data_IF_349571330109
#
_entry.id   IF_349571330109
#
_cell.length_a   1.000
_cell.length_b   1.000
_cell.length_c   1.000
_cell.angle_alpha   90.00
_cell.angle_beta   90.00
_cell.angle_gamma   90.00
#
_symmetry.space_group_name_H-M   'P 1'
#
loop_
_entity.id
_entity.type
_entity.pdbx_description
1 polymer ?
#
# COMPACT_ATOMS: atom_id res chain seq x y z
N UNK A 1 -61.04 -33.91 10.35
CA UNK A 1 -60.91 -32.98 9.49
C UNK A 1 -59.47 -33.30 9.66
N UNK A 2 -58.61 -33.08 8.26
CA UNK A 2 -56.98 -33.33 8.48
C UNK A 2 -56.26 -32.06 8.51
N UNK A 3 -55.48 -31.41 9.54
CA UNK A 3 -54.70 -30.22 9.40
C UNK A 3 -53.49 -30.41 9.30
N UNK A 4 -52.86 -29.45 8.18
CA UNK A 4 -51.64 -29.58 7.84
C UNK A 4 -50.53 -29.11 8.88
N UNK A 5 -49.62 -29.90 8.65
CA UNK A 5 -48.38 -29.32 9.28
C UNK A 5 -47.50 -27.85 8.90
N UNK A 6 -46.69 -26.87 9.34
CA UNK A 6 -46.27 -26.28 8.99
C UNK A 6 -45.17 -25.99 7.52
N UNK A 7 -44.68 -27.51 7.72
CA UNK A 7 -43.82 -27.99 6.77
C UNK A 7 -44.53 -28.18 5.38
N UNK A 8 -45.75 -29.22 5.57
CA UNK A 8 -46.82 -29.47 4.66
C UNK A 8 -47.20 -28.32 4.02
N UNK A 9 -48.03 -27.37 4.78
CA UNK A 9 -48.68 -25.58 3.91
C UNK A 9 -47.70 -25.27 3.40
N UNK A 10 -45.98 -25.20 3.98
CA UNK A 10 -44.94 -24.56 3.29
C UNK A 10 -44.97 -25.28 1.74
N UNK A 11 -44.86 -26.47 1.75
CA UNK A 11 -44.98 -26.99 0.18
C UNK A 11 -46.14 -26.96 -0.70
N UNK A 12 -47.48 -26.76 -0.09
CA UNK A 12 -49.17 -26.36 -0.29
C UNK A 12 -48.73 -24.99 -0.76
N UNK A 13 -48.44 -23.83 -0.03
CA UNK A 13 -48.58 -22.83 -0.66
C UNK A 13 -47.45 -22.36 -1.24
N UNK A 14 -46.17 -22.79 -1.48
CA UNK A 14 -45.02 -22.16 -1.84
C UNK A 14 -44.42 -21.03 -1.36
N UNK A 15 -45.12 -21.03 -0.28
CA UNK A 15 -44.26 -19.85 0.61
C UNK A 15 -42.96 -20.51 1.46
N UNK A 16 -41.95 -20.01 1.86
CA UNK A 16 -40.95 -20.50 3.08
C UNK A 16 -41.13 -20.84 4.21
N UNK A 17 -40.70 -21.57 4.68
CA UNK A 17 -41.19 -22.23 6.02
C UNK A 17 -40.96 -20.80 7.21
N UNK A 18 -40.22 -20.26 6.85
CA UNK A 18 -39.63 -18.84 7.26
C UNK A 18 -40.95 -17.34 7.77
N UNK A 19 -41.51 -17.67 6.62
CA UNK A 19 -42.59 -17.11 6.06
C UNK A 19 -44.16 -17.21 7.09
N UNK A 20 -43.91 -18.76 6.77
CA UNK A 20 -45.31 -19.50 7.87
C UNK A 20 -45.18 -19.40 8.98
N UNK A 21 -43.94 -19.40 9.49
CA UNK A 21 -43.77 -18.97 11.27
C UNK A 21 -44.16 -17.73 11.31
N UNK A 22 -43.37 -16.61 10.62
CA UNK A 22 -43.98 -14.92 10.94
C UNK A 22 -45.52 -14.74 10.46
N UNK A 23 -46.20 -15.33 9.60
CA UNK A 23 -47.44 -15.44 9.69
C UNK A 23 -49.02 -16.27 10.87
N UNK A 24 -48.40 -17.37 10.95
CA UNK A 24 -48.33 -18.02 12.50
C UNK A 24 -48.71 -16.91 13.73
N UNK A 25 -47.49 -16.45 14.05
CA UNK A 25 -46.87 -15.55 14.60
C UNK A 25 -48.20 -14.14 14.55
N UNK A 26 -47.99 -13.54 13.58
CA UNK A 26 -49.36 -12.39 13.06
C UNK A 26 -50.62 -12.59 13.44
N UNK A 27 -51.01 -14.09 13.20
CA UNK A 27 -52.51 -14.81 13.12
C UNK A 27 -52.83 -14.52 12.07
N UNK A 28 -52.53 -14.42 11.04
CA UNK A 28 -53.03 -14.54 9.87
C UNK A 28 -53.10 -15.78 8.84
N UNK A 29 -52.97 -17.12 9.55
CA UNK A 29 -52.98 -18.25 9.20
C UNK A 29 -54.16 -18.97 10.35
N UNK A 30 -55.42 -19.52 9.70
CA UNK A 30 -56.60 -20.16 10.32
C UNK A 30 -55.91 -21.33 11.19
N UNK A 31 -56.08 -21.54 11.81
CA UNK A 31 -55.22 -22.97 12.61
C UNK A 31 -56.63 -23.52 13.28
N UNK A 32 -56.83 -25.13 13.34
CA UNK A 32 -57.62 -25.98 14.30
C UNK A 32 -57.23 -25.75 16.13
N UNK A 33 -58.22 -26.25 16.97
CA UNK A 33 -58.29 -26.45 17.85
C UNK A 33 -56.50 -27.13 18.49
N UNK A 34 -56.42 -28.12 17.57
CA UNK A 34 -55.31 -28.94 18.03
C UNK A 34 -53.65 -28.25 17.49
N UNK A 35 -54.05 -27.06 17.16
CA UNK A 35 -52.96 -26.14 16.57
C UNK A 35 -52.41 -27.12 14.63
N UNK A 36 -53.16 -27.60 14.55
CA UNK A 36 -52.79 -27.63 13.03
C UNK A 36 -53.44 -26.67 12.16
N UNK A 37 -52.55 -26.61 11.21
CA UNK A 37 -53.15 -25.47 9.76
C UNK A 37 -54.34 -25.94 9.10
N UNK A 38 -55.61 -25.06 9.43
CA UNK A 38 -56.33 -25.30 8.07
C UNK A 38 -55.84 -24.36 6.87
N UNK A 39 -55.34 -25.23 5.91
CA UNK A 39 -54.94 -25.02 4.89
C UNK A 39 -56.19 -23.86 3.71
N UNK A 40 -57.61 -24.84 3.57
CA UNK A 40 -58.19 -24.11 2.98
C UNK A 40 -58.89 -23.15 3.43
N UNK A 41 -58.82 -22.53 4.69
CA UNK A 41 -59.89 -21.38 5.44
C UNK A 41 -58.44 -20.44 5.57
N UNK A 42 -56.87 -20.67 5.26
CA UNK A 42 -55.41 -20.08 5.81
C UNK A 42 -55.89 -18.83 4.09
N UNK A 43 -55.34 -20.33 3.20
CA UNK A 43 -55.55 -19.74 1.45
C UNK A 43 -56.36 -18.79 1.32
N UNK A 44 -58.08 -19.01 1.84
CA UNK A 44 -58.56 -17.73 1.43
C UNK A 44 -58.40 -16.96 2.23
N UNK A 45 -58.00 -16.07 3.28
CA UNK A 45 -58.06 -15.46 4.60
C UNK A 45 -56.54 -14.39 4.05
N UNK A 46 -55.51 -15.33 3.69
CA UNK A 46 -54.43 -14.87 2.62
C UNK A 46 -55.06 -14.01 1.09
N UNK A 47 -56.04 -14.92 0.91
CA UNK A 47 -56.41 -14.00 -0.41
C UNK A 47 -56.68 -12.77 -0.17
N UNK A 48 -58.23 -12.88 0.85
CA UNK A 48 -58.46 -11.47 1.21
C UNK A 48 -57.43 -10.61 1.87
N UNK A 49 -56.66 -10.75 2.49
CA UNK A 49 -55.39 -9.94 3.18
C UNK A 49 -54.22 -9.78 2.29
N UNK A 50 -53.84 -10.24 1.16
CA UNK A 50 -53.28 -9.71 0.10
C UNK A 50 -53.48 -8.51 -0.79
N UNK A 51 -52.93 -7.61 -0.64
CA UNK A 51 -53.23 -6.53 -1.42
C UNK A 51 -52.39 -6.49 -2.88
N UNK A 52 -53.23 -6.07 -4.24
CA UNK A 52 -52.86 -6.92 -5.45
C UNK A 52 -52.01 -6.12 -6.22
N UNK A 53 -51.32 -5.29 -5.13
CA UNK A 53 -50.35 -4.22 -6.12
C UNK A 53 -48.94 -5.04 -4.94
N UNK A 54 -49.11 -5.45 -4.35
CA UNK A 54 -47.85 -6.43 -3.86
C UNK A 54 -47.30 -7.47 -4.35
N UNK A 55 -48.41 -8.18 -5.31
CA UNK A 55 -48.46 -8.97 -5.70
C UNK A 55 -47.29 -8.96 -7.11
N UNK A 56 -48.23 -7.92 -8.07
CA UNK A 56 -47.46 -7.40 -9.29
C UNK A 56 -46.03 -6.95 -9.15
N UNK A 57 -45.65 -6.52 -7.71
CA UNK A 57 -43.98 -6.82 -7.58
C UNK A 57 -43.30 -7.70 -7.58
N UNK A 58 -43.67 -8.94 -7.11
CA UNK A 58 -42.72 -10.04 -6.41
C UNK A 58 -43.05 -11.04 -7.83
N UNK A 59 -43.83 -10.65 -9.30
CA UNK A 59 -43.44 -11.39 -10.73
C UNK A 59 -43.07 -10.60 -11.33
N UNK A 60 -42.58 -9.42 -11.74
CA UNK A 60 -41.72 -8.15 -12.09
C UNK A 60 -40.45 -8.18 -11.93
N UNK A 61 -39.68 -9.04 -12.62
CA UNK A 61 -38.37 -9.20 -12.26
C UNK A 61 -37.78 -7.92 -12.48
N UNK A 62 -36.97 -7.80 -10.93
CA UNK A 62 -35.84 -7.13 -10.89
C UNK A 62 -35.14 -7.71 -9.19
N UNK A 63 -35.13 -8.77 -9.53
CA UNK A 63 -33.76 -8.90 -8.49
C UNK A 63 -32.63 -8.85 -8.45
N UNK A 64 -32.03 -7.16 -9.38
CA UNK A 64 -31.21 -6.98 -9.45
C UNK A 64 -30.61 -6.53 -8.12
N UNK A 65 -29.93 -7.36 -7.18
CA UNK A 65 -28.90 -6.80 -6.10
C UNK A 65 -29.49 -5.30 -5.57
N UNK A 66 -29.80 -5.33 -4.11
CA UNK A 66 -29.86 -4.46 -3.41
C UNK A 66 -29.83 -4.64 -1.52
N UNK A 67 -29.04 -5.01 -1.35
CA UNK A 67 -28.64 -6.02 0.29
C UNK A 67 -28.10 -4.67 1.28
N UNK A 68 -28.33 -4.76 2.13
CA UNK A 68 -27.56 -3.65 3.29
C UNK A 68 -25.96 -3.76 3.00
N UNK A 69 -25.55 -4.82 2.29
CA UNK A 69 -24.07 -4.79 2.13
C UNK A 69 -23.17 -4.10 0.97
N UNK A 70 -24.22 -3.44 0.21
CA UNK A 70 -23.37 -2.77 -0.71
C UNK A 70 -23.97 -1.25 -0.79
N UNK A 71 -24.74 -0.53 0.27
CA UNK A 71 -24.80 0.17 0.29
C UNK A 71 -23.65 0.60 1.47
N UNK A 72 -23.09 -0.02 2.02
CA UNK A 72 -22.08 -0.25 3.05
C UNK A 72 -20.91 -0.21 2.31
N UNK A 73 -21.17 -0.88 1.46
CA UNK A 73 -19.53 -0.99 0.43
C UNK A 73 -19.08 0.76 -0.48
N UNK A 74 -20.42 1.21 -1.03
CA UNK A 74 -20.04 2.48 -1.36
C UNK A 74 -20.09 3.56 -0.54
N UNK A 75 -20.55 3.40 0.49
CA UNK A 75 -20.53 4.24 1.86
C UNK A 75 -19.14 4.34 1.77
N UNK A 76 -18.11 3.09 2.62
CA UNK A 76 -16.93 2.89 2.94
C UNK A 76 -15.81 3.37 1.20
N UNK A 77 -16.11 3.15 0.26
CA UNK A 77 -15.34 3.27 -1.06
C UNK A 77 -15.55 5.15 -1.29
N UNK A 78 -16.92 5.81 -0.95
CA UNK A 78 -16.93 7.42 -0.96
C UNK A 78 -15.83 7.72 0.54
N UNK A 79 -16.04 6.71 1.76
CA UNK A 79 -15.32 7.66 2.73
C UNK A 79 -13.60 7.67 2.25
N UNK A 80 -13.19 6.35 1.62
CA UNK A 80 -11.92 5.98 1.21
C UNK A 80 -11.04 7.14 0.42
N UNK A 81 -12.17 7.52 -0.80
CA UNK A 81 -11.75 8.03 -1.53
C UNK A 81 -11.44 9.58 -1.06
N UNK A 82 -12.50 9.80 0.35
CA UNK A 82 -12.90 11.66 0.56
C UNK A 82 -11.00 11.43 1.29
N UNK A 83 -10.68 10.27 2.29
CA UNK A 83 -9.76 10.51 3.00
C UNK A 83 -8.34 10.49 1.92
N UNK A 84 -8.10 9.51 0.94
CA UNK A 84 -6.95 9.78 -0.28
C UNK A 84 -6.87 10.71 -0.85
N UNK A 85 -7.99 11.93 -1.10
CA UNK A 85 -8.09 13.06 -1.38
C UNK A 85 -6.90 14.37 -0.45
N UNK A 86 -7.47 14.05 0.90
CA UNK A 86 -7.05 14.90 2.24
C UNK A 86 -5.44 14.79 2.18
N UNK A 87 -5.85 13.13 2.09
CA UNK A 87 -3.70 12.66 2.33
C UNK A 87 -3.13 13.44 1.15
N UNK A 88 -3.24 13.52 -0.46
CA UNK A 88 -2.63 13.69 -1.56
C UNK A 88 -2.90 15.57 -1.45
N UNK A 89 -3.96 16.45 -1.04
CA UNK A 89 -3.91 17.76 -0.35
C UNK A 89 -2.60 18.23 0.14
N UNK A 90 -2.77 17.23 2.15
CA UNK A 90 -1.65 17.03 2.61
C UNK A 90 -0.03 17.10 2.13
N UNK A 91 0.07 15.84 1.22
CA UNK A 91 1.11 15.42 0.54
C UNK A 91 1.33 16.90 -0.22
N UNK A 92 0.69 17.56 -1.38
CA UNK A 92 1.12 18.39 -1.72
C UNK A 92 1.26 19.71 -1.35
N UNK A 93 0.43 20.03 0.13
CA UNK A 93 1.11 21.33 0.73
C UNK A 93 2.41 20.93 1.51
N UNK A 94 3.00 19.88 1.97
CA UNK A 94 3.92 19.77 2.44
C UNK A 94 5.25 19.96 1.11
N UNK A 95 4.73 19.37 0.05
CA UNK A 95 5.92 19.71 -1.19
C UNK A 95 5.79 20.87 -1.42
N UNK A 96 4.41 22.07 -1.63
CA UNK A 96 4.37 22.94 -1.30
C UNK A 96 5.42 23.86 -0.48
N UNK A 97 4.97 23.76 0.48
CA UNK A 97 6.37 24.04 1.75
C UNK A 97 7.60 23.77 2.09
N UNK A 98 8.38 22.81 1.42
CA UNK A 98 9.54 22.57 0.77
C UNK A 98 9.82 21.29 1.92
N UNK A 99 9.02 21.22 2.80
CA UNK A 99 9.53 20.20 4.11
C UNK A 99 9.36 18.27 3.49
N UNK A 100 8.85 18.26 2.41
CA UNK A 100 9.01 16.67 1.90
C UNK A 100 10.79 16.17 2.25
N UNK A 101 11.45 16.89 2.33
CA UNK A 101 12.53 16.68 2.52
C UNK A 101 13.37 17.59 3.53
N UNK A 102 13.97 16.79 4.79
CA UNK A 102 14.35 17.69 5.64
C UNK A 102 16.18 17.89 5.07
N UNK A 103 15.89 18.88 4.84
CA UNK A 103 17.01 20.03 4.01
C UNK A 103 18.25 19.87 4.67
N UNK A 104 18.41 20.21 6.52
CA UNK A 104 19.53 20.12 7.21
C UNK A 104 20.34 18.87 7.16
N UNK A 105 19.41 17.70 7.40
CA UNK A 105 19.71 16.78 7.65
C UNK A 105 20.11 15.80 6.27
N UNK A 106 19.73 16.24 4.75
CA UNK A 106 20.37 16.33 3.28
C UNK A 106 21.80 16.81 3.08
N UNK A 107 22.04 18.10 3.58
CA UNK A 107 22.79 18.16 3.73
C UNK A 107 24.16 18.00 4.57
N UNK A 108 23.60 18.17 5.96
CA UNK A 108 24.64 16.85 6.88
C UNK A 108 25.37 15.71 6.60
N UNK A 109 24.24 14.93 5.55
CA UNK A 109 24.40 13.45 4.72
C UNK A 109 25.90 13.84 3.48
N UNK A 110 25.80 14.77 2.80
CA UNK A 110 26.03 15.16 1.42
C UNK A 110 27.93 15.85 2.28
N UNK A 111 27.72 16.84 3.20
CA UNK A 111 29.02 16.98 3.68
C UNK A 111 29.41 15.88 4.59
N UNK A 112 29.01 15.16 5.28
CA UNK A 112 29.28 13.84 5.65
C UNK A 112 30.09 12.56 4.80
N UNK A 113 29.44 12.85 3.55
CA UNK A 113 30.37 11.39 2.07
C UNK A 113 31.90 12.49 1.78
N UNK A 114 31.27 13.58 1.43
CA UNK A 114 32.31 14.27 0.76
C UNK A 114 33.43 14.57 1.98
N UNK A 115 33.24 14.83 3.47
CA UNK A 115 34.22 14.60 3.91
C UNK A 115 35.08 13.35 4.48
N UNK A 116 34.34 11.91 4.34
CA UNK A 116 34.58 10.79 4.15
C UNK A 116 35.56 10.39 2.90
N UNK A 117 35.09 10.81 1.70
CA UNK A 117 35.94 10.60 0.73
C UNK A 117 37.43 11.44 0.95
N UNK A 118 37.43 12.98 0.81
CA UNK A 118 38.55 13.46 1.20
C UNK A 118 39.50 13.18 2.04
N UNK A 119 39.28 12.75 3.37
CA UNK A 119 40.21 11.76 4.17
C UNK A 119 40.38 10.31 3.98
N UNK A 120 40.14 10.03 2.80
CA UNK A 120 40.38 8.85 2.43
C UNK A 120 41.51 8.94 0.92
N UNK A 121 41.58 10.03 0.81
CA UNK A 121 42.23 10.71 -0.30
C UNK A 121 43.10 10.76 0.16
N UNK A 122 43.25 12.05 1.25
CA UNK A 122 44.00 12.15 1.89
C UNK A 122 45.60 11.18 2.91
N UNK A 123 44.59 10.12 3.07
CA UNK A 123 45.56 9.47 3.34
C UNK A 123 45.89 7.97 2.31
N UNK A 124 45.44 7.99 1.31
CA UNK A 124 45.72 7.02 0.19
C UNK A 124 47.47 7.14 -0.08
N UNK A 125 47.95 8.09 0.26
CA UNK A 125 49.47 8.21 -0.40
C UNK A 125 50.47 7.31 0.21
N UNK A 126 50.14 7.59 1.90
CA UNK A 126 51.01 6.46 2.54
C UNK A 126 50.40 5.32 2.55
N UNK A 127 49.20 5.03 1.97
CA UNK A 127 49.30 3.32 1.88
C UNK A 127 49.47 2.89 0.65
N UNK A 128 50.01 3.84 -0.49
CA UNK A 128 50.25 3.48 -2.07
C UNK A 128 51.82 3.32 -2.54
N UNK A 129 52.06 4.27 -1.51
CA UNK A 129 53.77 4.90 -2.32
C UNK A 129 55.00 3.51 -1.81
N UNK A 130 54.90 3.06 -0.73
CA UNK A 130 55.91 1.67 -1.13
C UNK A 130 55.49 1.11 -1.96
N UNK A 131 54.19 0.61 -2.66
CA UNK A 131 54.03 -0.79 -3.27
C UNK A 131 54.32 0.35 -4.61
N UNK A 132 53.39 0.88 -4.63
CA UNK A 132 54.04 1.84 -5.82
C UNK A 132 55.68 2.17 -6.67
N UNK A 133 56.50 2.73 -5.20
CA UNK A 133 57.93 2.74 -5.37
C UNK A 133 58.60 1.65 -5.65
N UNK A 134 58.46 0.71 -5.76
CA UNK A 134 58.42 -1.05 -5.72
C UNK A 134 57.83 -1.36 -7.37
N UNK A 135 56.99 -1.07 -7.22
CA UNK A 135 56.44 -1.53 -8.57
C UNK A 135 57.28 -0.44 -9.95
N UNK A 136 57.57 0.61 -9.55
CA UNK A 136 58.07 1.36 -10.69
C UNK A 136 59.23 1.06 -10.75
N UNK A 137 59.63 0.79 -9.82
CA UNK A 137 61.68 0.12 -9.46
C UNK A 137 61.44 -0.98 -10.64
N UNK A 138 61.07 -1.81 -10.42
CA UNK A 138 60.83 -2.94 -11.05
C UNK A 138 60.60 -2.53 -12.12
N UNK A 139 59.54 -2.11 -12.87
CA UNK A 139 59.25 -1.50 -14.49
C UNK A 139 60.21 -1.19 -14.73
N UNK A 140 61.38 0.01 -14.26
CA UNK A 140 62.50 0.51 -14.82
C UNK A 140 63.63 -0.37 -15.28
N UNK A 141 63.85 -1.31 -13.95
CA UNK A 141 65.06 -2.36 -14.22
C UNK A 141 65.00 -3.15 -15.17
N UNK A 142 63.65 -4.07 -15.64
CA UNK A 142 62.79 -4.39 -16.57
C UNK A 142 63.52 -3.97 -17.92
N UNK A 143 63.04 -2.57 -18.13
CA UNK A 143 63.16 -1.79 -19.50
C UNK A 143 65.04 -1.45 -19.60
N UNK A 144 65.40 -1.17 -18.92
CA UNK A 144 67.01 -0.55 -19.01
C UNK A 144 67.79 -1.81 -18.31
N UNK A 145 67.87 -2.55 -17.77
CA UNK A 145 68.64 -3.75 -17.14
C UNK A 145 69.80 -3.23 -16.31
N UNK A 146 69.24 -2.11 -15.50
CA UNK A 146 70.01 -1.33 -14.55
C UNK A 146 68.94 -1.53 -13.26
N UNK A 147 69.41 -2.07 -12.08
CA UNK A 147 68.62 -1.33 -11.00
C UNK A 147 68.45 -0.12 -10.47
N UNK A 148 67.28 0.27 -10.16
CA UNK A 148 67.06 1.49 -9.26
C UNK A 148 66.58 1.58 -7.98
N UNK A 149 66.49 2.25 -7.04
CA UNK A 149 65.88 2.55 -5.91
C UNK A 149 65.13 3.73 -6.08
N UNK A 150 64.06 3.18 -5.81
CA UNK A 150 62.78 4.87 -5.85
C UNK A 150 62.79 4.62 -4.20
N UNK A 151 62.91 5.49 -3.19
CA UNK A 151 62.55 5.85 -1.55
C UNK A 151 61.18 6.12 -1.91
N UNK A 152 60.84 5.41 -1.14
CA UNK A 152 58.63 5.58 -0.83
C UNK A 152 58.90 6.86 0.08
N UNK A 153 59.28 7.63 0.94
CA UNK A 153 59.57 8.38 1.61
C UNK A 153 59.27 9.97 0.59
N UNK A 154 59.95 9.85 -0.35
CA UNK A 154 60.00 10.58 -1.56
C UNK A 154 58.64 10.31 -1.99
N UNK A 155 58.73 9.37 -2.81
CA UNK A 155 57.43 9.52 -3.86
C UNK A 155 56.04 9.79 -2.38
N UNK A 156 56.24 9.47 -1.95
CA UNK A 156 54.84 9.58 -0.75
C UNK A 156 54.34 11.00 -0.38
N UNK A 157 55.58 11.95 -0.41
CA UNK A 157 55.61 13.30 -0.33
C UNK A 157 55.18 14.11 -1.85
N UNK A 158 55.61 13.57 -2.97
CA UNK A 158 55.39 13.64 -4.19
C UNK A 158 53.87 13.64 -3.95
N UNK A 159 53.21 12.50 -4.15
CA UNK A 159 52.02 11.97 -4.12
C UNK A 159 50.48 12.57 -3.21
N UNK A 160 51.35 13.19 -1.92
CA UNK A 160 50.58 13.81 -0.98
C UNK A 160 50.61 15.29 -1.88
N UNK A 161 51.38 15.64 -2.06
CA UNK A 161 51.52 17.45 -3.01
C UNK A 161 50.63 17.03 -3.74
N UNK A 162 50.00 16.51 -5.09
CA UNK A 162 49.76 16.00 -6.49
C UNK A 162 48.20 15.84 -5.50
N UNK A 163 48.12 15.16 -4.96
CA UNK A 163 46.69 14.95 -3.90
C UNK A 163 45.78 16.31 -4.07
N UNK A 164 46.72 16.80 -2.63
CA UNK A 164 46.01 18.37 -2.08
C UNK A 164 45.70 18.93 -3.43
N UNK A 165 46.53 19.28 -4.29
CA UNK A 165 46.80 20.69 -5.40
C UNK A 165 45.29 19.85 -5.74
N UNK A 166 44.98 18.65 -5.95
CA UNK A 166 44.07 17.82 -6.90
C UNK A 166 42.55 18.51 -6.07
N UNK A 167 42.45 18.19 -4.91
CA UNK A 167 41.84 18.13 -4.10
C UNK A 167 41.25 20.24 -4.07
N UNK A 168 42.37 20.78 -3.40
CA UNK A 168 42.23 22.48 -3.93
C UNK A 168 41.80 22.81 -4.86
N UNK A 169 41.86 22.16 -6.46
CA UNK A 169 41.43 22.26 -7.64
C UNK A 169 40.06 22.33 -7.76
N UNK A 170 39.71 20.53 -7.45
CA UNK A 170 37.65 20.39 -6.39
C UNK A 170 37.50 21.44 -6.19
N UNK A 171 37.89 21.81 -4.78
CA UNK A 171 37.02 22.76 -4.07
C UNK A 171 36.86 23.84 -4.52
N UNK A 172 37.93 24.65 -5.63
CA UNK A 172 37.57 25.88 -6.23
C UNK A 172 36.46 25.62 -7.26
N UNK A 173 35.67 24.71 -7.68
CA UNK A 173 34.50 24.45 -8.46
C UNK A 173 33.42 24.46 -7.68
N UNK A 174 33.30 25.90 -7.68
CA UNK A 174 31.93 26.32 -6.87
C UNK A 174 30.67 25.78 -7.40
N UNK A 175 30.24 24.73 -6.86
CA UNK A 175 28.80 24.47 -7.18
C UNK A 175 27.76 25.99 -7.21
N UNK A 176 27.51 26.24 -8.08
CA UNK A 176 26.06 27.17 -8.03
C UNK A 176 25.06 26.09 -8.00
N UNK A 177 24.65 26.40 -6.99
CA UNK A 177 22.99 25.55 -7.10
C UNK A 177 22.37 27.41 -7.31
N UNK A 178 21.89 27.39 -8.09
CA UNK A 178 21.23 28.26 -8.82
C UNK A 178 19.71 28.51 -7.58
#
# INVERSE_FOLDING_TARGET
MEGMSEREYSAHSGLSRGAIQKARKASRLVVYSDGSINAAASDVRRGEMTDPDQQRRSTGGDSGFSGPADSSSYLKARTALTVYQAQDKQLGIQKKKGTLVDRARAEALVFRLARQERDTWVTWPARVAALMAAEVALGVEKQTGTPVIIEAAILQRVLEAHVRQHLEALADLRVSLG
#
